data_IF_793845612622
#
_entry.id   IF_793845612622
#
_cell.length_a   1.000
_cell.length_b   1.000
_cell.length_c   1.000
_cell.angle_alpha   90.00
_cell.angle_beta   90.00
_cell.angle_gamma   90.00
#
_symmetry.space_group_name_H-M   'P 1'
#
loop_
_entity.id
_entity.type
_entity.pdbx_description
1 polymer ?
#
# COMPACT_ATOMS: atom_id res chain seq x y z
N UNK A 1 7.89 18.10 3.16
CA UNK A 1 6.63 17.56 3.65
C UNK A 1 7.30 16.36 3.00
N UNK A 2 7.18 14.84 3.79
CA UNK A 2 6.84 13.54 3.06
C UNK A 2 5.72 13.01 2.68
N UNK A 3 5.46 13.18 1.48
CA UNK A 3 4.37 11.78 1.32
C UNK A 3 4.49 10.83 0.78
N UNK A 4 3.52 9.60 1.71
CA UNK A 4 3.90 8.33 1.74
C UNK A 4 2.85 7.71 0.83
N UNK A 5 2.94 6.42 1.23
CA UNK A 5 1.84 5.59 0.28
C UNK A 5 1.58 4.18 1.84
N UNK A 6 0.22 4.50 1.76
CA UNK A 6 -0.13 3.92 3.34
C UNK A 6 -1.30 2.73 2.87
N UNK A 7 -1.19 2.11 3.87
CA UNK A 7 -2.30 0.84 3.15
C UNK A 7 -3.29 0.74 4.35
N UNK A 8 -4.15 1.17 4.25
CA UNK A 8 -5.20 0.50 5.38
C UNK A 8 -6.19 -0.75 4.32
N UNK A 9 -7.09 -1.87 5.75
CA UNK A 9 -7.56 -2.86 5.08
C UNK A 9 -9.02 -2.75 5.76
N UNK A 10 -9.90 -2.71 5.70
CA UNK A 10 -11.50 -2.97 6.09
C UNK A 10 -11.77 -4.33 6.25
N UNK A 11 -12.45 -4.73 7.35
CA UNK A 11 -12.73 -5.96 7.69
C UNK A 11 -14.08 -6.20 7.36
N UNK A 12 -15.10 -5.33 7.20
CA UNK A 12 -16.91 -5.11 7.58
C UNK A 12 -17.17 -4.59 5.79
N UNK A 13 -16.35 -4.62 4.89
CA UNK A 13 -16.94 -4.16 3.48
C UNK A 13 -16.43 -2.43 3.29
N UNK A 14 -15.87 -1.37 3.97
CA UNK A 14 -15.84 -0.46 4.07
C UNK A 14 -16.48 0.08 5.30
N UNK A 15 -16.78 -0.26 5.99
CA UNK A 15 -18.23 0.26 7.05
C UNK A 15 -16.56 0.91 8.30
N UNK A 16 -15.85 0.09 8.20
CA UNK A 16 -14.65 0.71 9.07
C UNK A 16 -13.18 0.20 8.94
N UNK A 17 -12.43 0.97 9.10
CA UNK A 17 -11.00 0.62 8.75
C UNK A 17 -9.99 0.79 9.39
N UNK A 18 -9.12 0.25 9.58
CA UNK A 18 -8.04 -0.24 10.41
C UNK A 18 -6.98 1.07 10.58
N UNK A 19 -5.91 1.10 11.41
CA UNK A 19 -5.05 2.18 11.48
C UNK A 19 -3.94 1.75 9.80
N UNK A 20 -3.79 2.66 9.15
CA UNK A 20 -3.59 2.60 8.21
C UNK A 20 -1.48 2.37 8.43
N UNK A 21 -1.28 1.29 7.61
CA UNK A 21 0.89 1.36 7.66
C UNK A 21 1.53 1.65 6.70
N UNK A 22 2.03 2.41 7.07
CA UNK A 22 3.34 3.06 5.83
C UNK A 22 3.98 1.89 5.13
N UNK A 23 3.57 1.69 3.79
CA UNK A 23 4.20 0.27 2.80
C UNK A 23 5.75 1.26 1.88
N UNK A 24 5.90 2.42 1.69
CA UNK A 24 6.55 2.92 1.26
C UNK A 24 7.78 3.61 2.19
N UNK A 25 7.08 3.38 3.18
CA UNK A 25 8.70 3.79 4.24
C UNK A 25 9.84 4.43 3.87
N UNK A 26 9.65 5.84 2.78
CA UNK A 26 10.46 6.73 1.83
C UNK A 26 11.70 7.02 3.17
N UNK A 27 13.18 7.31 2.71
CA UNK A 27 14.01 7.48 3.37
C UNK A 27 13.91 9.07 3.91
N UNK A 28 13.65 9.80 4.60
CA UNK A 28 13.62 11.28 4.99
C UNK A 28 12.41 12.26 5.06
N UNK A 29 12.52 13.54 5.02
CA UNK A 29 11.20 14.44 5.43
C UNK A 29 10.90 14.62 3.79
N UNK A 30 11.31 14.54 2.95
CA UNK A 30 11.23 15.35 1.91
C UNK A 30 10.81 14.08 0.66
N UNK A 31 11.03 13.13 0.97
CA UNK A 31 10.84 11.75 -0.15
C UNK A 31 9.18 11.76 -0.46
N UNK A 32 8.93 11.49 -1.50
CA UNK A 32 7.51 11.48 -2.16
C UNK A 32 7.30 10.45 -3.14
N UNK A 33 6.50 9.93 -2.45
CA UNK A 33 5.88 8.23 -2.82
C UNK A 33 4.56 8.80 -3.71
N UNK A 34 4.04 8.41 -4.36
CA UNK A 34 2.94 8.72 -5.23
C UNK A 34 2.38 7.74 -6.38
N UNK A 35 1.27 7.99 -6.85
CA UNK A 35 0.65 7.04 -8.06
C UNK A 35 0.58 5.44 -7.25
N UNK A 36 0.24 5.02 -6.23
CA UNK A 36 0.20 3.76 -6.11
C UNK A 36 -1.01 3.14 -6.40
N UNK A 37 -0.71 1.95 -6.92
CA UNK A 37 -1.39 0.67 -7.61
C UNK A 37 -1.20 -0.89 -6.74
N UNK A 38 -2.61 -1.26 -6.66
CA UNK A 38 -2.82 -2.63 -5.56
C UNK A 38 -3.31 -3.34 -7.02
N UNK A 39 -2.41 -5.12 -6.36
CA UNK A 39 -3.53 -6.12 -7.09
C UNK A 39 -3.04 -6.84 -5.48
N UNK A 40 -4.26 -8.29 -5.56
CA UNK A 40 -4.57 -9.69 -5.18
C UNK A 40 -3.69 -10.57 -6.10
N UNK A 41 -3.10 -11.66 -5.75
CA UNK A 41 -2.82 -12.85 -6.56
C UNK A 41 -3.94 -13.64 -5.80
N UNK A 42 -3.31 -14.83 -6.90
CA UNK A 42 -4.67 -16.44 -6.45
C UNK A 42 -4.40 -16.83 -5.14
N UNK A 43 -3.13 -16.40 -4.29
CA UNK A 43 -2.87 -16.78 -2.91
C UNK A 43 -3.55 -16.17 -1.73
N UNK A 44 -3.85 -14.74 -2.15
CA UNK A 44 -4.05 -13.61 -1.47
C UNK A 44 -3.04 -12.67 -0.95
N UNK A 45 -2.03 -12.81 -1.72
CA UNK A 45 -1.15 -12.06 -1.17
C UNK A 45 -1.48 -10.67 -2.04
N UNK A 46 -1.28 -9.37 -1.10
CA UNK A 46 -1.46 -8.10 -1.55
C UNK A 46 -0.39 -7.76 -2.50
N UNK A 47 -0.01 -7.58 -3.66
CA UNK A 47 1.03 -6.86 -4.51
C UNK A 47 0.80 -5.28 -4.57
N UNK A 48 1.58 -4.32 -3.72
CA UNK A 48 1.58 -2.85 -4.57
C UNK A 48 2.50 -2.26 -4.30
N UNK A 49 2.98 -1.22 -6.16
CA UNK A 49 3.90 -0.66 -6.23
C UNK A 49 3.15 0.66 -6.67
N UNK A 50 4.74 1.84 -6.61
CA UNK A 50 3.93 3.09 -6.41
C UNK A 50 5.42 3.36 -6.98
N UNK A 51 5.62 5.13 -7.38
CA UNK A 51 6.73 5.80 -7.63
C UNK A 51 7.15 6.42 -6.76
N UNK A 52 8.04 6.59 -6.40
CA UNK A 52 8.72 7.30 -5.17
C UNK A 52 9.93 8.27 -5.99
N UNK A 53 10.26 9.57 -5.38
CA UNK A 53 11.05 10.56 -5.76
C UNK A 53 12.44 10.07 -5.40
N UNK A 54 13.53 9.65 -5.85
CA UNK A 54 15.12 9.75 -5.14
C UNK A 54 15.74 10.58 -5.99
N UNK A 55 16.15 11.36 -4.73
CA UNK A 55 17.52 12.42 -4.88
C UNK A 55 17.19 13.55 -4.52
N UNK A 56 18.06 14.61 -5.26
CA UNK A 56 17.55 15.90 -5.38
C UNK A 56 16.81 16.91 -6.30
N UNK A 57 16.81 16.26 -7.71
CA UNK A 57 15.85 16.48 -8.46
C UNK A 57 14.56 16.28 -8.23
N UNK A 58 13.57 17.26 -8.21
CA UNK A 58 12.26 17.40 -7.78
C UNK A 58 11.31 17.41 -9.30
N UNK A 59 12.31 16.93 -10.37
CA UNK A 59 11.51 17.13 -11.72
C UNK A 59 11.94 15.84 -12.67
N UNK A 60 12.50 14.86 -12.09
CA UNK A 60 12.74 13.89 -12.80
C UNK A 60 13.72 12.48 -12.25
N UNK A 61 13.33 12.23 -11.05
CA UNK A 61 14.29 11.07 -10.59
C UNK A 61 12.67 10.22 -9.95
N UNK A 62 11.99 10.07 -10.48
CA UNK A 62 11.13 9.12 -10.00
C UNK A 62 11.43 7.29 -10.41
N UNK A 63 11.44 6.49 -9.09
CA UNK A 63 11.92 5.22 -9.62
C UNK A 63 10.53 4.32 -8.98
N UNK A 64 10.28 3.28 -9.88
CA UNK A 64 8.96 2.28 -9.49
C UNK A 64 9.17 1.54 -8.26
N UNK A 65 8.77 1.54 -7.04
CA UNK A 65 8.88 0.74 -6.07
C UNK A 65 7.71 -0.48 -6.23
N UNK A 66 8.62 -1.18 -4.96
CA UNK A 66 7.18 -2.68 -4.86
C UNK A 66 7.62 -3.12 -3.50
N UNK A 67 6.16 -3.25 -3.46
CA UNK A 67 6.11 -4.25 -1.36
C UNK A 67 4.93 -5.50 -1.67
N UNK A 68 5.12 -6.17 -0.81
CA UNK A 68 3.80 -7.09 -1.11
C UNK A 68 3.55 -7.80 0.89
N UNK A 69 2.37 -7.65 0.89
CA UNK A 69 1.83 -8.36 2.05
C UNK A 69 0.91 -9.34 1.75
N UNK A 70 0.98 -10.00 2.77
CA UNK A 70 0.40 -11.28 3.36
C UNK A 70 -1.26 -10.63 4.04
N UNK A 71 -2.26 -10.48 3.29
CA UNK A 71 -3.53 -9.89 4.41
C UNK A 71 -4.33 -11.14 4.25
N UNK A 72 -4.08 -11.50 5.37
CA UNK A 72 -5.28 -12.35 6.18
C UNK A 72 -6.99 -11.94 6.26
N UNK A 73 -7.20 -12.19 4.93
CA UNK A 73 -8.82 -12.18 4.61
C UNK A 73 -9.24 -12.70 5.87
N UNK A 74 -10.18 -12.70 6.90
CA UNK A 74 -11.07 -13.41 7.42
C UNK A 74 -12.12 -13.34 6.60
N UNK A 75 -12.69 -14.05 5.65
CA UNK A 75 -13.93 -14.20 5.43
C UNK A 75 -15.07 -14.77 5.87
N UNK A 76 -16.39 -14.44 6.68
CA UNK A 76 -17.29 -14.77 7.37
C UNK A 76 -17.82 -16.16 6.65
N UNK A 77 -16.83 -17.22 7.05
CA UNK A 77 -18.16 -18.30 6.60
C UNK A 77 -19.64 -18.67 6.92
N UNK A 78 -20.51 -18.13 5.82
CA UNK A 78 -21.80 -17.59 6.37
C UNK A 78 -22.17 -19.35 5.20
N UNK A 79 -21.80 -20.45 6.16
CA UNK A 79 -21.97 -21.58 5.93
C UNK A 79 -24.30 -21.63 6.04
N UNK A 80 -24.69 -21.20 5.25
CA UNK A 80 -26.28 -21.96 5.24
C UNK A 80 -26.44 -22.80 5.29
N UNK A 81 -27.26 -23.82 6.26
CA UNK A 81 -27.42 -25.46 6.32
C UNK A 81 -29.28 -24.89 6.82
#
# INVERSE_FOLDING_TARGET
MAEEVLLSCSPDGGQSWEAPRNVSRSPGAEAISIVPSIVFDARGRLHSVWEEHVGDSIVYNYEVYYAHAIVKVFLPLIVRS
#
